data_IF_822211870402
#
_entry.id   IF_822211870402
#
_cell.length_a   1.000
_cell.length_b   1.000
_cell.length_c   1.000
_cell.angle_alpha   90.00
_cell.angle_beta   90.00
_cell.angle_gamma   90.00
#
_symmetry.space_group_name_H-M   'P 1'
#
loop_
_entity.id
_entity.type
_entity.pdbx_description
1 polymer ?
#
# COMPACT_ATOMS: atom_id res chain seq x y z
N UNK A 1 -5.37 9.57 4.02
CA UNK A 1 -4.47 8.71 3.09
C UNK A 1 -5.32 7.41 3.18
N UNK A 2 -6.17 7.70 1.93
CA UNK A 2 -7.33 6.59 1.84
C UNK A 2 -6.71 5.15 1.34
N UNK A 3 -7.74 3.98 1.82
CA UNK A 3 -7.30 2.73 1.51
C UNK A 3 -7.20 2.51 0.25
N UNK A 4 -7.97 3.03 -0.46
CA UNK A 4 -8.18 2.41 -1.81
C UNK A 4 -6.48 3.42 -2.97
N UNK A 5 -5.99 4.60 -2.44
CA UNK A 5 -4.80 4.77 -2.89
C UNK A 5 -3.63 4.12 -2.60
N UNK A 6 -3.31 3.82 -1.33
CA UNK A 6 -2.98 2.87 -0.89
C UNK A 6 -2.28 1.35 -2.12
N UNK A 7 -3.74 0.98 -2.18
CA UNK A 7 -3.59 -0.25 -3.68
C UNK A 7 -3.55 0.36 -4.71
N UNK A 8 -4.07 1.73 -5.19
CA UNK A 8 -3.48 1.95 -6.59
C UNK A 8 -1.85 2.13 -6.84
N UNK A 9 -1.32 2.80 -5.31
CA UNK A 9 0.23 2.52 -5.72
C UNK A 9 1.39 1.22 -5.24
N UNK A 10 -0.11 0.24 -4.76
CA UNK A 10 1.02 -1.11 -5.16
C UNK A 10 0.64 -1.46 -6.13
N UNK A 11 -0.25 -1.46 -7.05
CA UNK A 11 -0.64 -1.75 -8.11
C UNK A 11 0.15 -1.23 -9.47
N UNK A 12 0.72 0.07 -9.04
CA UNK A 12 1.47 0.67 -10.11
C UNK A 12 2.66 -0.10 -9.69
N UNK A 13 3.32 -0.09 -9.06
CA UNK A 13 4.65 -0.58 -8.60
C UNK A 13 4.54 -2.38 -8.94
N UNK A 14 3.85 -2.83 -8.54
CA UNK A 14 3.53 -4.75 -9.24
C UNK A 14 3.23 -4.88 -10.24
N UNK A 15 2.33 -3.11 -11.53
CA UNK A 15 1.92 -3.54 -13.05
C UNK A 15 0.39 -4.45 -12.93
N UNK A 16 0.25 -4.21 -11.67
CA UNK A 16 -1.07 -4.84 -11.04
C UNK A 16 -2.14 -3.75 -11.68
N UNK A 17 -3.06 -4.31 -12.52
CA UNK A 17 -4.68 -3.27 -12.90
C UNK A 17 -5.34 -3.65 -11.49
N UNK A 18 -5.61 -1.97 -10.90
CA UNK A 18 -6.54 -2.04 -9.69
C UNK A 18 -7.16 -0.74 -10.14
N UNK A 19 -7.52 -0.57 -11.88
CA UNK A 19 -8.24 0.82 -12.32
C UNK A 19 -9.35 0.63 -12.30
N UNK A 20 -9.73 -1.04 -12.37
CA UNK A 20 -11.25 -1.75 -12.51
C UNK A 20 -11.79 -1.62 -11.45
N UNK A 21 -10.60 -1.21 -10.10
CA UNK A 21 -11.29 -1.17 -8.42
C UNK A 21 -12.26 -0.10 -8.12
N UNK A 22 -13.89 -0.02 -8.07
CA UNK A 22 -14.51 1.21 -7.10
C UNK A 22 -13.58 1.27 -5.84
N UNK A 23 -13.97 2.43 -5.55
CA UNK A 23 -13.61 3.09 -4.05
C UNK A 23 -14.49 2.60 -2.92
N UNK A 24 -15.71 2.60 -3.59
CA UNK A 24 -16.73 1.90 -2.62
C UNK A 24 -16.51 0.72 -2.68
N UNK A 25 -16.54 -0.38 -3.08
CA UNK A 25 -16.71 -1.20 -3.54
C UNK A 25 -15.81 -2.25 -2.55
N UNK A 26 -13.86 -1.45 -2.66
CA UNK A 26 -12.78 -2.26 -2.07
C UNK A 26 -13.32 -1.84 -0.85
N UNK A 27 -13.48 -1.15 -0.10
CA UNK A 27 -13.74 -0.29 1.42
C UNK A 27 -14.84 -0.99 1.85
N UNK A 28 -15.75 -1.20 1.68
CA UNK A 28 -16.68 -2.25 1.69
C UNK A 28 -16.01 -3.94 1.54
N UNK A 29 -15.68 -4.27 1.06
CA UNK A 29 -15.14 -6.02 0.59
C UNK A 29 -13.52 -6.08 1.65
N UNK A 30 -13.49 -5.51 2.65
CA UNK A 30 -12.02 -6.55 3.50
C UNK A 30 -11.72 -7.86 3.09
N UNK A 31 -12.58 -8.81 2.60
CA UNK A 31 -12.16 -10.10 1.84
C UNK A 31 -11.44 -10.06 1.00
N UNK A 32 -11.66 -9.12 -0.33
CA UNK A 32 -11.46 -9.08 -1.41
C UNK A 32 -9.69 -8.11 -0.73
N UNK A 33 -9.72 -7.17 -0.24
CA UNK A 33 -8.53 -6.54 0.51
C UNK A 33 -7.43 -7.63 0.57
N UNK A 34 -8.42 -8.66 1.30
CA UNK A 34 -7.22 -9.58 2.24
C UNK A 34 -6.79 -10.57 1.16
N UNK A 35 -7.52 -10.71 0.00
CA UNK A 35 -7.16 -11.69 -0.95
C UNK A 35 -5.73 -11.25 -1.73
N UNK A 36 -6.38 -9.80 -2.07
CA UNK A 36 -5.19 -8.79 -2.41
C UNK A 36 -3.50 -8.76 -1.67
N UNK A 37 -3.57 -8.49 -0.74
CA UNK A 37 -2.82 -8.47 0.16
C UNK A 37 -1.90 -9.88 0.28
N UNK A 38 -2.73 -10.64 0.26
CA UNK A 38 -2.04 -12.04 0.55
C UNK A 38 -1.96 -12.89 -1.01
N UNK A 39 -1.05 -11.55 -1.81
CA UNK A 39 -0.31 -12.19 -3.16
C UNK A 39 0.91 -12.03 -2.56
N UNK A 40 1.38 -13.23 -3.04
CA UNK A 40 3.11 -13.26 -3.01
C UNK A 40 3.93 -11.93 -3.31
N UNK A 41 3.42 -11.08 -4.49
CA UNK A 41 4.34 -9.59 -4.50
C UNK A 41 3.61 -8.77 -4.13
N UNK A 42 2.22 -8.61 -2.96
CA UNK A 42 1.86 -7.77 -2.22
C UNK A 42 1.93 -7.65 -0.68
N UNK A 43 2.02 -8.91 -0.17
CA UNK A 43 2.51 -9.55 1.22
C UNK A 43 3.56 -8.58 1.88
N UNK A 44 4.55 -7.94 1.01
CA UNK A 44 6.20 -7.52 1.80
C UNK A 44 4.81 -6.31 2.33
N UNK A 45 4.45 -5.53 1.34
CA UNK A 45 3.03 -3.95 1.50
C UNK A 45 2.62 -4.54 2.51
N UNK A 46 2.15 -5.45 3.48
CA UNK A 46 0.71 -5.59 3.67
C UNK A 46 0.85 -4.88 5.08
N UNK A 47 2.35 -4.94 5.94
CA UNK A 47 2.48 -4.10 7.39
C UNK A 47 2.47 -2.77 6.80
N UNK A 48 3.12 -2.26 5.90
CA UNK A 48 3.16 -0.53 5.62
C UNK A 48 1.68 0.02 5.06
N UNK A 49 0.33 -1.31 4.61
CA UNK A 49 -0.95 -1.25 4.58
C UNK A 49 -1.53 -0.79 5.66
N UNK A 50 -1.32 -1.94 6.67
CA UNK A 50 -2.05 -1.74 7.69
C UNK A 50 -1.35 -0.68 8.83
N UNK A 51 -0.16 -0.76 8.93
CA UNK A 51 0.61 -0.02 10.22
C UNK A 51 0.66 1.41 9.86
N UNK A 52 1.08 1.78 8.17
CA UNK A 52 1.75 2.62 7.74
C UNK A 52 3.34 2.29 8.10
N UNK A 53 4.15 1.71 9.07
CA UNK A 53 5.10 1.75 9.23
C UNK A 53 5.63 0.47 7.98
N UNK A 54 7.05 0.54 7.79
CA UNK A 54 7.98 -0.51 7.14
C UNK A 54 9.13 -1.18 8.02
N UNK A 55 9.23 -2.39 7.51
CA UNK A 55 9.90 -3.54 8.89
C UNK A 55 11.23 -4.17 7.11
N UNK A 56 12.03 -3.35 6.93
CA UNK A 56 13.04 -3.73 5.68
C UNK A 56 13.94 -5.21 6.29
N UNK A 57 13.91 -5.15 7.59
CA UNK A 57 14.32 -6.47 7.89
C UNK A 57 13.57 -8.02 8.34
N UNK A 58 11.79 -7.56 8.06
CA UNK A 58 11.36 -8.77 7.52
C UNK A 58 11.00 -8.98 6.34
N UNK A 59 11.41 -8.15 5.19
CA UNK A 59 10.99 -8.06 4.01
C UNK A 59 9.96 -7.49 3.69
N UNK A 60 9.44 -6.71 4.81
CA UNK A 60 8.48 -5.53 4.76
C UNK A 60 8.36 -3.99 4.46
N UNK A 61 8.40 -3.89 3.00
CA UNK A 61 8.89 -2.75 2.93
C UNK A 61 7.63 -1.88 1.96
N UNK A 62 7.40 -0.61 2.15
CA UNK A 62 6.87 0.10 1.39
C UNK A 62 6.85 0.22 -0.07
N UNK A 63 5.81 0.42 -1.23
CA UNK A 63 6.11 0.61 -2.25
C UNK A 63 7.01 1.67 -2.83
N UNK A 64 7.83 1.88 -3.93
CA UNK A 64 8.51 3.12 -4.03
C UNK A 64 7.61 4.41 -4.37
N UNK A 65 6.53 4.26 -4.73
CA UNK A 65 5.61 5.33 -4.90
C UNK A 65 4.88 6.38 -3.81
N UNK A 66 5.01 5.36 -2.69
CA UNK A 66 4.43 5.21 -1.48
C UNK A 66 5.22 6.35 0.02
N UNK A 67 6.64 6.34 -0.91
CA UNK A 67 7.12 7.31 -0.17
C UNK A 67 7.59 8.49 -0.79
N UNK A 68 6.54 9.21 -1.85
CA UNK A 68 6.37 10.37 -2.09
C UNK A 68 5.65 11.41 -1.53
N UNK A 69 4.97 10.33 -0.24
CA UNK A 69 3.69 11.35 0.96
C UNK A 69 4.64 11.75 2.07
N UNK A 70 5.41 12.65 2.00
CA UNK A 70 5.47 13.47 3.25
C UNK A 70 6.66 12.98 3.92
N UNK A 71 7.66 13.10 3.71
CA UNK A 71 9.27 13.23 4.68
C UNK A 71 9.34 14.85 4.57
N UNK A 72 8.51 15.49 5.69
CA UNK A 72 8.59 16.60 5.94
C UNK A 72 9.67 16.32 7.59
N UNK A 73 10.86 15.88 6.69
CA UNK A 73 12.23 16.23 7.78
C UNK A 73 12.11 17.91 7.66
N UNK A 74 11.25 18.26 9.15
CA UNK A 74 11.33 19.60 9.08
C UNK A 74 12.94 20.07 10.03
N UNK A 75 13.85 20.36 9.47
CA UNK A 75 15.20 20.45 9.82
C UNK A 75 14.89 22.03 10.40
N UNK A 76 14.91 21.96 11.65
CA UNK A 76 14.64 23.30 12.03
C UNK A 76 16.15 23.42 12.29
N UNK A 77 16.83 24.70 11.58
CA UNK A 77 17.79 24.92 12.42
C UNK A 77 17.57 26.23 12.95
#
# INVERSE_FOLDING_TARGET
>A
MNTINKLKQIGLVEKIDFSHLDERGVAANWLFLSSILNQKRIEKYSLWFVTGMIAPEAGQISPAIAHSGHMTTRLSF
#
